data_IF_006282607480
#
_entry.id   IF_006282607480
#
_cell.length_a   1.000
_cell.length_b   1.000
_cell.length_c   1.000
_cell.angle_alpha   90.00
_cell.angle_beta   90.00
_cell.angle_gamma   90.00
#
_symmetry.space_group_name_H-M   'P 1'
#
loop_
_entity.id
_entity.type
_entity.pdbx_description
1 polymer ?
#
# COMPACT_ATOMS: atom_id res chain seq x y z
N UNK A 1 20.21 -14.92 -3.78
CA UNK A 1 18.62 -16.17 -3.67
C UNK A 1 17.82 -16.24 -4.76
N UNK A 2 16.92 -17.02 -4.76
CA UNK A 2 16.38 -16.88 -6.36
C UNK A 2 15.07 -16.97 -5.39
N UNK A 3 14.09 -15.29 -5.55
CA UNK A 3 12.85 -15.21 -5.06
C UNK A 3 11.95 -15.39 -6.31
N UNK A 4 10.58 -15.54 -5.58
CA UNK A 4 9.72 -15.76 -6.21
C UNK A 4 8.56 -14.85 -5.80
N UNK A 5 7.98 -13.68 -6.38
CA UNK A 5 7.54 -12.76 -6.85
C UNK A 5 6.16 -12.30 -6.87
N UNK A 6 5.01 -12.38 -6.25
CA UNK A 6 3.73 -11.97 -7.03
C UNK A 6 3.66 -10.22 -7.05
N UNK A 7 2.86 -9.44 -8.00
CA UNK A 7 2.57 -8.39 -7.83
C UNK A 7 3.64 -7.68 -8.47
N UNK A 8 4.56 -8.36 -9.26
CA UNK A 8 5.75 -7.08 -9.69
C UNK A 8 5.03 -6.26 -10.64
N UNK A 9 3.68 -6.29 -11.36
CA UNK A 9 3.44 -5.34 -12.27
C UNK A 9 2.78 -3.81 -11.51
N UNK A 10 2.38 -4.33 -9.96
CA UNK A 10 2.12 -3.28 -9.31
C UNK A 10 3.08 -2.18 -8.50
N UNK A 11 2.59 -1.08 -8.01
CA UNK A 11 3.96 0.21 -7.71
C UNK A 11 5.20 -1.01 -6.51
N UNK A 12 4.47 -1.26 -5.72
CA UNK A 12 5.16 -2.03 -4.48
C UNK A 12 5.96 -2.63 -5.28
N UNK A 13 5.63 -4.54 -5.87
CA UNK A 13 6.33 -4.88 -6.18
C UNK A 13 7.41 -4.83 -7.20
N UNK A 14 6.71 -3.75 -8.23
CA UNK A 14 7.72 -3.36 -9.38
C UNK A 14 8.99 -2.59 -8.71
N UNK A 15 8.89 -1.43 -8.12
CA UNK A 15 10.14 -1.06 -6.86
C UNK A 15 10.67 -2.23 -6.47
N UNK A 16 10.17 -3.44 -5.57
CA UNK A 16 10.78 -4.27 -4.86
C UNK A 16 11.65 -5.27 -6.00
N UNK A 17 10.56 -5.59 -7.17
CA UNK A 17 11.67 -6.43 -8.33
C UNK A 17 12.94 -5.40 -8.45
N UNK A 18 12.88 -4.32 -8.85
CA UNK A 18 14.18 -3.46 -9.29
C UNK A 18 15.00 -4.08 -8.44
N UNK A 19 14.62 -3.60 -6.86
CA UNK A 19 15.76 -3.47 -6.04
C UNK A 19 16.17 -4.55 -5.46
N UNK A 20 15.65 -5.80 -5.48
CA UNK A 20 16.18 -7.33 -5.62
C UNK A 20 17.46 -7.73 -7.06
N UNK A 21 16.48 -7.21 -8.61
CA UNK A 21 17.95 -7.82 -9.40
C UNK A 21 18.64 -6.36 -9.49
N UNK A 22 18.96 -5.43 -8.93
CA UNK A 22 19.98 -4.44 -8.44
C UNK A 22 20.99 -4.92 -7.30
N UNK A 23 20.52 -5.55 -6.80
CA UNK A 23 21.27 -6.58 -5.71
C UNK A 23 21.46 -8.07 -5.97
N UNK A 24 21.37 -8.38 -7.04
CA UNK A 24 21.82 -9.41 -8.12
C UNK A 24 21.56 -10.95 -7.21
N UNK A 25 19.96 -10.82 -7.21
CA UNK A 25 19.12 -11.33 -6.78
C UNK A 25 18.42 -12.30 -8.36
N UNK A 26 18.27 -13.25 -8.65
CA UNK A 26 17.62 -13.98 -9.45
C UNK A 26 15.87 -13.99 -8.85
N UNK A 27 15.07 -13.05 -9.99
CA UNK A 27 13.51 -13.46 -9.56
C UNK A 27 12.65 -13.81 -10.55
N UNK A 28 11.75 -14.57 -10.04
CA UNK A 28 10.83 -14.90 -10.82
C UNK A 28 9.75 -14.66 -10.41
N UNK A 29 8.53 -14.02 -11.21
CA UNK A 29 7.45 -13.61 -10.66
C UNK A 29 5.95 -13.56 -11.71
N UNK A 30 4.89 -13.85 -11.14
CA UNK A 30 3.88 -14.46 -11.46
C UNK A 30 3.24 -12.56 -12.10
N UNK A 31 2.75 -12.98 -13.51
CA UNK A 31 2.11 -12.04 -14.43
C UNK A 31 1.00 -12.30 -14.79
N UNK A 32 -0.03 -11.59 -15.15
CA UNK A 32 -1.48 -11.93 -15.27
C UNK A 32 -1.20 -11.48 -16.87
N UNK A 33 -1.68 -12.08 -18.20
CA UNK A 33 -1.66 -11.63 -18.86
C UNK A 33 -0.48 -11.01 -19.86
N UNK A 34 -0.36 -10.78 -21.53
CA UNK A 34 0.84 -9.97 -22.17
C UNK A 34 0.71 -8.60 -21.80
N UNK A 35 2.36 -8.13 -22.35
CA UNK A 35 2.37 -6.79 -22.51
C UNK A 35 2.36 -6.13 -20.86
N UNK A 36 2.61 -6.78 -19.95
CA UNK A 36 3.05 -5.94 -18.74
C UNK A 36 3.87 -5.71 -18.72
N UNK A 37 4.47 -3.96 -17.73
CA UNK A 37 5.49 -3.79 -17.22
C UNK A 37 6.19 -3.71 -16.31
N UNK A 38 7.13 -4.00 -15.90
CA UNK A 38 7.41 -4.15 -14.42
C UNK A 38 8.41 -3.19 -13.94
N UNK A 39 8.11 -1.64 -13.41
CA UNK A 39 8.48 -0.65 -13.48
C UNK A 39 8.97 -0.61 -12.18
N UNK A 40 10.50 -0.37 -11.71
CA UNK A 40 11.58 0.26 -10.94
C UNK A 40 10.98 1.32 -10.10
N UNK A 41 11.64 1.64 -9.21
CA UNK A 41 11.31 3.25 -8.82
C UNK A 41 11.84 3.96 -9.45
N UNK A 42 13.01 4.34 -10.25
CA UNK A 42 12.73 4.97 -11.16
C UNK A 42 11.92 5.35 -12.64
N UNK A 43 11.18 4.33 -12.82
CA UNK A 43 10.11 4.10 -13.91
C UNK A 43 10.45 3.55 -14.92
N UNK A 44 11.90 2.80 -15.11
CA UNK A 44 12.38 1.70 -15.71
C UNK A 44 11.39 0.21 -15.79
N UNK A 45 11.31 -0.38 -17.37
CA UNK A 45 10.90 -1.32 -17.24
C UNK A 45 12.15 -2.48 -17.18
N UNK A 46 11.56 -3.36 -16.12
CA UNK A 46 12.68 -4.32 -15.71
C UNK A 46 11.95 -5.75 -15.78
N UNK A 47 10.99 -5.60 -16.96
CA UNK A 47 10.64 -7.21 -17.25
C UNK A 47 11.15 -8.23 -17.98
N UNK A 48 12.07 -8.03 -18.76
CA UNK A 48 13.14 -8.53 -19.37
C UNK A 48 14.26 -8.79 -19.01
N UNK A 49 14.00 -8.52 -17.18
CA UNK A 49 15.64 -8.84 -16.13
C UNK A 49 15.23 -10.06 -15.68
N UNK A 50 13.93 -10.59 -15.37
CA UNK A 50 12.98 -11.27 -14.78
C UNK A 50 12.07 -12.55 -15.39
N UNK A 51 12.13 -13.89 -14.84
CA UNK A 51 11.33 -14.99 -15.47
C UNK A 51 9.87 -14.53 -15.17
N UNK A 52 9.38 -13.85 -15.96
CA UNK A 52 8.04 -14.06 -16.43
C UNK A 52 7.19 -14.93 -16.24
N UNK A 53 6.02 -15.66 -15.21
CA UNK A 53 5.10 -16.59 -15.53
C UNK A 53 3.90 -16.16 -15.47
N UNK A 54 3.13 -17.10 -16.66
CA UNK A 54 1.57 -16.67 -16.73
C UNK A 54 0.92 -17.39 -15.45
N UNK A 55 0.02 -16.67 -14.90
CA UNK A 55 -0.66 -17.42 -13.86
C UNK A 55 -1.71 -16.66 -13.55
N UNK A 56 -2.69 -16.83 -12.51
CA UNK A 56 -3.87 -16.23 -11.63
C UNK A 56 -4.19 -16.45 -10.37
N UNK A 57 -4.28 -15.66 -9.51
CA UNK A 57 -3.74 -15.75 -7.97
C UNK A 57 -4.82 -16.30 -7.57
N UNK A 58 -6.29 -16.64 -8.22
CA UNK A 58 -7.18 -17.26 -7.94
C UNK A 58 -7.14 -18.66 -7.79
N UNK A 59 -6.50 -19.13 -8.94
CA UNK A 59 -6.05 -20.42 -9.11
C UNK A 59 -5.21 -21.27 -8.55
N UNK A 60 -5.37 -22.33 -7.78
CA UNK A 60 -3.83 -23.61 -7.17
C UNK A 60 -2.76 -23.57 -7.49
N UNK A 61 -1.88 -23.30 -7.11
CA UNK A 61 -0.26 -22.84 -7.39
C UNK A 61 -0.38 -21.48 -8.76
N UNK A 62 -1.04 -20.70 -8.36
CA UNK A 62 -1.54 -19.65 -9.25
C UNK A 62 -1.55 -19.84 -10.98
N UNK A 63 -1.95 -21.34 -11.13
CA UNK A 63 -2.15 -21.63 -12.29
C UNK A 63 -1.01 -21.89 -13.46
N UNK A 64 -0.34 -21.98 -12.56
CA UNK A 64 1.15 -22.33 -13.21
C UNK A 64 1.26 -23.62 -13.76
N UNK A 65 1.41 -23.74 -15.02
CA UNK A 65 2.28 -25.14 -15.51
C UNK A 65 2.99 -26.11 -15.08
N UNK A 66 4.43 -24.80 -14.88
CA UNK A 66 5.34 -25.39 -14.52
C UNK A 66 5.96 -24.29 -13.28
N UNK A 67 5.35 -24.80 -12.14
CA UNK A 67 6.06 -24.11 -11.38
C UNK A 67 7.54 -24.15 -10.92
N UNK A 68 8.26 -22.87 -11.04
CA UNK A 68 9.88 -22.88 -11.07
C UNK A 68 10.56 -23.87 -9.86
N UNK A 69 11.62 -23.96 -9.50
CA UNK A 69 12.18 -24.65 -8.62
C UNK A 69 13.08 -24.14 -7.73
N UNK A 70 13.73 -24.52 -7.24
CA UNK A 70 15.00 -23.70 -6.25
C UNK A 70 14.25 -22.50 -6.10
N UNK A 71 13.25 -22.57 -5.14
CA UNK A 71 12.66 -20.47 -4.57
C UNK A 71 13.28 -20.77 -3.14
N UNK A 72 14.10 -19.57 -3.02
CA UNK A 72 14.84 -19.65 -1.84
C UNK A 72 13.53 -18.63 -0.67
N UNK A 73 13.22 -18.06 -1.52
CA UNK A 73 12.21 -16.42 -0.92
C UNK A 73 10.68 -16.67 -1.71
N UNK A 74 9.40 -16.74 -0.85
CA UNK A 74 8.11 -16.09 -1.69
C UNK A 74 7.86 -14.75 -1.21
N UNK A 75 7.70 -13.93 -1.75
CA UNK A 75 6.90 -12.50 -1.50
C UNK A 75 5.68 -12.22 -2.12
N UNK A 76 5.27 -12.44 -1.35
CA UNK A 76 3.62 -12.35 -1.76
C UNK A 76 2.98 -10.93 -1.81
N UNK A 77 3.40 -10.22 -2.94
CA UNK A 77 2.81 -8.60 -2.79
C UNK A 77 1.59 -8.13 -3.64
N UNK A 78 1.37 -9.31 -4.57
CA UNK A 78 0.34 -9.19 -5.34
C UNK A 78 -1.35 -9.00 -4.37
N UNK A 79 -2.17 -8.12 -4.95
CA UNK A 79 -3.82 -7.71 -3.96
C UNK A 79 -4.17 -7.12 -5.03
N UNK A 80 -5.99 -7.18 -4.88
CA UNK A 80 -6.41 -5.98 -5.58
C UNK A 80 -6.57 -5.27 -4.38
N UNK A 81 -6.60 -3.87 -4.92
CA UNK A 81 -7.02 -2.61 -4.05
C UNK A 81 -8.07 -2.14 -4.35
N UNK A 82 -8.90 -2.12 -5.35
CA UNK A 82 -9.70 -1.53 -5.82
C UNK A 82 -11.26 -1.63 -4.60
N UNK A 83 -11.55 -0.31 -4.28
CA UNK A 83 -11.98 -0.21 -2.87
C UNK A 83 -13.81 -0.44 -3.50
N UNK A 84 -13.66 -0.16 -4.59
CA UNK A 84 -15.14 -0.64 -5.59
C UNK A 84 -15.37 -1.82 -5.81
N UNK A 85 -14.37 -2.87 -5.60
CA UNK A 85 -14.60 -4.52 -6.10
C UNK A 85 -15.41 -4.99 -4.87
N UNK A 86 -16.05 -6.00 -5.74
CA UNK A 86 -16.83 -6.82 -4.16
C UNK A 86 -16.14 -7.71 -3.26
N UNK A 87 -16.79 -8.06 -2.50
CA UNK A 87 -16.36 -8.55 -1.63
C UNK A 87 -15.59 -10.17 -1.88
N UNK A 88 -16.71 -10.61 -2.77
CA UNK A 88 -16.11 -12.03 -3.74
C UNK A 88 -14.59 -11.60 -4.34
N UNK A 89 -14.59 -10.98 -5.16
CA UNK A 89 -13.31 -10.63 -6.05
C UNK A 89 -12.13 -10.28 -4.53
N UNK A 90 -12.49 -9.38 -3.53
CA UNK A 90 -11.44 -9.65 -2.34
C UNK A 90 -11.39 -10.88 -1.82
N UNK A 91 -12.21 -11.49 -1.65
CA UNK A 91 -11.88 -12.81 -1.08
C UNK A 91 -11.18 -14.17 -2.26
N UNK A 92 -11.28 -14.10 -3.13
CA UNK A 92 -10.94 -14.97 -4.37
C UNK A 92 -9.47 -14.20 -4.55
N UNK A 93 -9.01 -13.25 -4.63
CA UNK A 93 -7.45 -12.86 -4.72
C UNK A 93 -6.51 -12.53 -3.93
N UNK A 94 -7.36 -11.51 -2.86
CA UNK A 94 -6.47 -11.67 -1.34
C UNK A 94 -6.73 -12.62 -0.53
N UNK A 95 -7.35 -13.48 -0.20
CA UNK A 95 -7.69 -13.61 1.09
C UNK A 95 -7.31 -15.58 -0.07
N UNK A 96 -7.94 -15.82 -0.63
CA UNK A 96 -7.29 -17.65 -1.25
C UNK A 96 -6.36 -17.00 -1.83
N UNK A 97 -5.86 -16.11 -2.96
CA UNK A 97 -4.51 -15.88 -3.71
C UNK A 97 -3.55 -15.83 -2.35
N UNK A 98 -3.92 -15.50 -1.00
CA UNK A 98 -2.59 -16.26 0.24
C UNK A 98 -2.71 -17.56 0.16
N UNK A 99 -3.56 -17.65 0.37
CA UNK A 99 -3.87 -18.81 0.57
C UNK A 99 -2.84 -20.06 -0.07
N UNK A 100 -2.96 -19.87 -1.33
CA UNK A 100 -2.33 -20.45 -2.59
C UNK A 100 -0.61 -20.05 -2.17
N UNK A 101 -0.29 -18.73 -2.02
CA UNK A 101 1.10 -18.48 -1.75
C UNK A 101 1.60 -19.06 -0.62
N UNK A 102 0.83 -19.25 0.58
CA UNK A 102 1.25 -20.63 2.04
C UNK A 102 0.96 -21.83 1.31
N UNK A 103 0.56 -22.10 0.48
CA UNK A 103 0.54 -23.77 -0.06
C UNK A 103 1.81 -23.85 -0.85
N UNK A 104 2.13 -22.87 -2.07
CA UNK A 104 3.51 -22.81 -3.10
C UNK A 104 4.82 -22.65 -1.63
N UNK A 105 4.81 -21.68 -0.65
CA UNK A 105 5.89 -21.41 0.22
C UNK A 105 6.18 -22.93 0.82
N UNK A 106 5.10 -23.24 1.08
CA UNK A 106 5.14 -25.46 1.85
C UNK A 106 6.01 -26.44 0.83
N UNK A 107 5.90 -26.37 -0.28
CA UNK A 107 5.48 -27.05 -1.20
C UNK A 107 7.27 -26.85 -1.37
N UNK A 108 7.39 -25.68 -2.13
CA UNK A 108 8.99 -25.19 -1.76
C UNK A 108 10.00 -25.46 -0.49
N UNK A 109 9.21 -25.64 0.19
CA UNK A 109 10.06 -25.40 2.03
C UNK A 109 10.66 -24.07 1.79
N UNK A 110 10.22 -22.84 1.46
CA UNK A 110 10.98 -21.57 2.03
C UNK A 110 10.16 -20.86 2.31
N UNK A 111 10.68 -19.90 3.22
CA UNK A 111 9.78 -18.62 4.33
C UNK A 111 8.69 -17.54 2.95
N UNK A 112 7.89 -17.39 3.75
CA UNK A 112 6.74 -16.37 3.52
C UNK A 112 6.91 -15.07 4.18
N UNK A 113 7.22 -14.23 2.69
CA UNK A 113 7.07 -12.35 3.30
C UNK A 113 5.80 -11.90 2.65
N UNK A 114 4.45 -11.40 3.36
CA UNK A 114 3.33 -11.27 3.03
C UNK A 114 3.41 -9.84 3.11
N UNK A 115 3.24 -9.00 1.67
CA UNK A 115 3.03 -7.95 2.51
C UNK A 115 1.42 -7.02 2.08
N UNK A 116 0.90 -7.02 3.59
CA UNK A 116 -0.52 -6.53 3.99
C UNK A 116 -0.59 -5.07 3.81
N UNK A 117 -0.68 -4.49 4.49
CA UNK A 117 -1.60 -2.85 4.82
C UNK A 117 -1.37 -2.23 6.20
N UNK A 118 -1.32 -1.29 6.86
CA UNK A 118 -0.84 -1.04 8.37
C UNK A 118 -2.51 -0.57 8.53
N UNK A 119 -3.63 -0.85 7.37
CA UNK A 119 -5.35 -0.51 7.81
C UNK A 119 -5.73 -1.73 7.94
N UNK A 120 -4.97 -2.67 7.66
CA UNK A 120 -5.53 -4.28 8.68
C UNK A 120 -6.37 -3.65 9.94
N UNK A 121 -5.77 -2.48 11.06
CA UNK A 121 -6.49 -1.91 11.76
C UNK A 121 -7.81 -1.71 11.76
N UNK A 122 -8.43 -2.04 10.28
CA UNK A 122 -9.80 -1.24 10.71
C UNK A 122 -10.02 0.17 10.29
N UNK A 123 -11.14 0.57 11.41
CA UNK A 123 -11.61 1.71 11.55
C UNK A 123 -10.70 2.34 13.49
N UNK A 124 -9.81 1.47 13.73
CA UNK A 124 -9.02 1.80 15.08
C UNK A 124 -8.27 3.37 14.31
N UNK A 125 -8.57 4.00 15.67
CA UNK A 125 -7.70 5.22 15.67
C UNK A 125 -6.28 5.52 16.92
N UNK A 126 -5.95 7.06 16.76
CA UNK A 126 -4.55 6.51 17.73
C UNK A 126 -3.47 6.25 17.96
N UNK A 127 -2.36 5.47 18.69
CA UNK A 127 -1.71 4.57 18.53
C UNK A 127 -1.92 2.98 18.06
N UNK A 128 -1.11 2.56 17.21
CA UNK A 128 -1.43 1.54 16.58
C UNK A 128 -0.42 0.58 16.39
N UNK A 129 -0.02 -0.46 17.28
CA UNK A 129 1.00 -1.19 17.27
C UNK A 129 1.16 -2.53 16.67
N UNK A 130 2.20 -3.46 16.68
CA UNK A 130 2.32 -4.17 15.09
C UNK A 130 1.95 -5.60 16.10
N UNK A 131 0.82 -5.52 16.57
CA UNK A 131 -0.38 -6.69 17.39
C UNK A 131 -1.02 -7.65 16.09
N UNK A 132 -1.17 -8.42 16.31
CA UNK A 132 -2.19 -9.56 15.37
C UNK A 132 -3.18 -8.80 14.47
N UNK A 133 -3.29 -8.54 13.81
CA UNK A 133 -4.88 -7.97 13.12
C UNK A 133 -6.12 -9.18 13.64
N UNK A 134 -7.19 -8.18 14.14
CA UNK A 134 -8.43 -8.70 14.57
C UNK A 134 -9.45 -8.85 12.48
N UNK A 135 -9.23 -9.81 12.22
CA UNK A 135 -10.47 -10.04 11.27
C UNK A 135 -11.85 -10.07 11.44
N UNK A 136 -12.01 -9.78 12.26
CA UNK A 136 -13.49 -9.30 12.30
C UNK A 136 -13.84 -7.76 12.85
N UNK A 137 -13.00 -7.11 13.07
CA UNK A 137 -12.93 -5.61 13.32
C UNK A 137 -13.83 -4.80 12.27
N UNK A 138 -14.02 -3.76 13.05
CA UNK A 138 -14.76 -2.50 11.60
C UNK A 138 -13.60 -1.94 10.89
N UNK A 139 -13.77 -2.40 9.59
CA UNK A 139 -13.35 -2.28 8.65
C UNK A 139 -14.17 -1.08 7.62
N UNK A 140 -13.25 -0.27 7.05
CA UNK A 140 -13.47 0.97 6.13
C UNK A 140 -14.09 0.45 4.47
N UNK A 141 -13.57 -0.62 4.12
CA UNK A 141 -13.83 -1.13 3.31
C UNK A 141 -13.38 -2.57 3.01
N UNK A 142 -13.38 -3.18 2.23
CA UNK A 142 -13.44 -4.91 1.75
C UNK A 142 -11.57 -5.02 1.27
N UNK A 143 -11.38 -4.37 0.66
CA UNK A 143 -9.75 -4.08 1.00
C UNK A 143 -9.23 -4.33 2.05
N UNK A 144 -9.42 -3.67 3.29
CA UNK A 144 -9.24 -3.45 4.24
C UNK A 144 -9.45 -5.18 5.25
N UNK A 145 -10.88 -5.36 5.11
CA UNK A 145 -11.15 -6.58 5.53
C UNK A 145 -10.96 -7.92 5.28
N UNK A 146 -10.59 -8.26 3.60
CA UNK A 146 -9.54 -9.14 3.37
C UNK A 146 -8.13 -9.56 3.27
N UNK A 147 -7.04 -8.33 3.65
CA UNK A 147 -6.08 -7.85 4.16
C UNK A 147 -5.82 -8.74 5.24
N UNK A 148 -6.70 -8.05 6.64
CA UNK A 148 -6.56 -8.52 7.83
C UNK A 148 -7.20 -9.94 7.44
N UNK A 149 -7.98 -11.13 7.04
CA UNK A 149 -8.40 -12.26 6.77
C UNK A 149 -6.95 -12.93 6.19
N UNK A 150 -6.51 -12.74 5.69
CA UNK A 150 -5.04 -12.99 4.43
C UNK A 150 -4.08 -13.11 5.77
N UNK A 151 -3.84 -11.74 6.50
CA UNK A 151 -2.88 -12.41 7.31
C UNK A 151 -3.53 -13.51 8.48
N UNK A 152 -4.38 -13.32 9.16
CA UNK A 152 -5.04 -14.38 9.87
C UNK A 152 -4.56 -16.16 9.47
N UNK A 153 -4.33 -16.33 7.95
CA UNK A 153 -3.84 -17.29 7.30
C UNK A 153 -2.64 -17.32 7.52
N UNK A 154 -2.37 -16.27 7.31
CA UNK A 154 -0.37 -16.21 7.39
C UNK A 154 0.01 -16.74 9.00
N UNK A 155 -0.93 -16.40 9.47
CA UNK A 155 -0.28 -16.46 11.16
C UNK A 155 -0.92 -18.00 11.26
N UNK A 156 -1.88 -18.21 10.95
CA UNK A 156 -2.29 -19.97 11.39
C UNK A 156 -1.10 -20.69 10.94
N UNK A 157 -0.14 -20.57 9.30
CA UNK A 157 0.34 -21.24 8.87
C UNK A 157 1.97 -20.94 9.56
N UNK A 158 2.18 -20.15 9.99
CA UNK A 158 3.16 -19.75 10.95
C UNK A 158 3.26 -20.75 12.44
N UNK A 159 2.35 -20.63 13.33
CA UNK A 159 1.93 -21.55 14.08
C UNK A 159 2.05 -23.44 13.71
N UNK A 160 1.73 -23.47 12.28
CA UNK A 160 2.04 -24.09 11.84
C UNK A 160 3.36 -25.11 11.19
N UNK A 161 4.37 -24.11 11.68
CA UNK A 161 5.56 -23.93 11.28
C UNK A 161 6.25 -23.72 9.96
N UNK A 162 5.71 -22.79 9.48
CA UNK A 162 5.94 -22.09 8.11
C UNK A 162 6.97 -20.15 8.40
N UNK A 163 8.33 -20.61 8.19
CA UNK A 163 8.77 -19.01 8.49
C UNK A 163 8.16 -17.91 7.62
N UNK A 164 7.34 -17.01 8.52
CA UNK A 164 6.70 -15.72 7.55
C UNK A 164 7.16 -15.03 8.56
N UNK A 165 7.12 -13.80 7.53
CA UNK A 165 6.56 -12.02 8.49
C UNK A 165 5.82 -11.33 7.62
N UNK A 166 4.93 -10.64 8.26
CA UNK A 166 3.87 -9.41 7.59
C UNK A 166 4.47 -8.02 7.56
N UNK A 167 4.72 -7.63 6.45
CA UNK A 167 5.14 -6.33 6.42
C UNK A 167 3.53 -5.46 6.16
N UNK A 168 3.90 -4.41 7.05
CA UNK A 168 2.75 -3.58 6.86
C UNK A 168 2.75 -2.23 6.16
N UNK A 169 3.05 -1.45 4.84
CA UNK A 169 2.82 -0.56 4.12
C UNK A 169 1.83 0.69 4.74
N UNK A 170 2.06 1.78 5.31
CA UNK A 170 0.83 2.86 5.43
C UNK A 170 0.85 2.90 4.30
N UNK A 171 0.10 4.48 3.59
CA UNK A 171 -0.68 4.86 2.41
C UNK A 171 0.77 5.30 1.71
N UNK A 172 1.32 4.90 0.71
CA UNK A 172 2.35 4.81 -0.08
C UNK A 172 2.28 6.14 -1.23
N UNK A 173 3.72 7.10 -1.17
CA UNK A 173 3.73 7.82 -1.55
C UNK A 173 4.93 8.40 -2.15
N UNK A 174 4.94 9.29 -2.94
CA UNK A 174 6.39 9.24 -3.78
C UNK A 174 8.10 9.46 -3.10
N UNK A 175 8.73 9.15 -3.49
CA UNK A 175 10.57 9.50 -2.76
C UNK A 175 10.25 11.21 -1.72
N UNK A 176 11.13 10.59 -0.76
CA UNK A 176 11.58 12.05 0.13
C UNK A 176 12.10 13.08 -1.43
N UNK A 177 13.08 12.40 -1.77
CA UNK A 177 13.94 13.39 -2.58
C UNK A 177 13.46 13.50 -3.82
N UNK A 178 12.78 13.54 -4.23
CA UNK A 178 12.49 14.13 -5.73
C UNK A 178 10.23 14.16 -5.69
N UNK A 179 9.92 13.38 -5.12
CA UNK A 179 8.26 13.06 -4.99
C UNK A 179 8.26 12.07 -6.16
N UNK A 180 8.99 11.33 -6.67
CA UNK A 180 8.68 10.47 -7.88
C UNK A 180 8.33 9.71 -7.81
N UNK A 181 7.09 8.96 -8.75
CA UNK A 181 6.66 7.53 -8.27
C UNK A 181 6.21 7.46 -9.19
N UNK A 182 6.66 5.54 -9.81
CA UNK A 182 6.48 5.21 -11.28
C UNK A 182 5.37 4.92 -11.99
N UNK A 183 4.28 5.03 -10.71
CA UNK A 183 2.86 4.69 -10.81
C UNK A 183 1.98 5.44 -9.98
N UNK A 184 1.34 6.46 -10.70
CA UNK A 184 0.41 7.88 -9.56
C UNK A 184 -0.86 6.96 -9.69
N UNK A 185 -1.41 7.03 -8.61
CA UNK A 185 -2.39 6.04 -8.31
C UNK A 185 -2.85 6.23 -6.35
N UNK A 186 -4.02 5.47 -6.34
CA UNK A 186 -4.35 5.62 -5.06
C UNK A 186 -4.58 7.28 -4.22
N UNK A 187 -3.65 7.34 -3.22
CA UNK A 187 -3.40 8.58 -2.46
C UNK A 187 -3.44 10.11 -3.67
N UNK A 188 -2.74 9.81 -4.54
CA UNK A 188 -2.33 10.93 -5.48
C UNK A 188 -3.35 11.32 -5.94
N UNK A 189 -4.47 10.70 -6.31
CA UNK A 189 -6.05 11.54 -7.01
C UNK A 189 -6.86 12.51 -5.56
N UNK A 190 -6.03 12.14 -4.70
CA UNK A 190 -6.59 12.70 -3.42
C UNK A 190 -6.02 14.48 -3.22
N UNK A 191 -4.59 14.35 -4.03
CA UNK A 191 -4.22 15.62 -4.62
C UNK A 191 -4.88 17.09 -5.25
N UNK A 192 -5.53 15.96 -6.46
CA UNK A 192 -6.59 16.66 -7.77
C UNK A 192 -7.92 17.25 -6.76
N UNK A 193 -8.56 16.12 -6.02
CA UNK A 193 -9.57 16.25 -5.23
C UNK A 193 -9.49 17.94 -4.09
N UNK A 194 -8.32 18.01 -3.95
CA UNK A 194 -8.41 18.77 -2.61
C UNK A 194 -7.96 20.26 -3.26
N UNK A 195 -7.80 20.05 -4.24
CA UNK A 195 -7.54 21.24 -5.06
C UNK A 195 -8.35 21.54 -6.05
N UNK A 196 -9.43 20.95 -5.92
CA UNK A 196 -10.40 21.08 -6.75
C UNK A 196 -11.92 21.70 -6.29
N UNK A 197 -12.49 22.94 -7.00
CA UNK A 197 -13.71 23.64 -6.01
C UNK A 197 -14.83 22.95 -6.29
N UNK A 198 -14.96 21.59 -6.89
CA UNK A 198 -16.02 20.51 -6.55
C UNK A 198 -15.60 19.11 -5.52
N UNK A 199 -15.00 19.57 -4.94
CA UNK A 199 -14.92 19.07 -3.25
C UNK A 199 -15.25 20.00 -2.18
N UNK A 200 -15.65 21.09 -2.22
CA UNK A 200 -15.67 22.37 -1.21
C UNK A 200 -15.78 21.81 0.27
N UNK A 201 -17.09 21.55 0.34
CA UNK A 201 -17.03 21.44 2.23
C UNK A 201 -17.18 19.69 2.58
N UNK A 202 -15.80 19.55 3.00
CA UNK A 202 -15.83 18.26 3.82
C UNK A 202 -15.88 17.53 5.46
N UNK A 203 -16.62 16.59 5.56
CA UNK A 203 -17.11 16.55 6.80
C UNK A 203 -15.38 15.66 7.19
N UNK A 204 -15.01 16.37 8.18
CA UNK A 204 -13.32 16.09 8.61
C UNK A 204 -12.83 16.26 9.83
N UNK A 205 -12.52 15.59 10.76
CA UNK A 205 -12.21 15.82 12.15
C UNK A 205 -10.86 17.02 12.48
N UNK A 206 -11.24 17.93 13.40
CA UNK A 206 -9.63 18.82 13.22
C UNK A 206 -8.42 18.30 13.36
N UNK A 207 -8.33 16.65 13.81
CA UNK A 207 -6.75 16.24 13.98
C UNK A 207 -6.95 15.04 13.06
N UNK A 208 -7.98 15.18 11.75
CA UNK A 208 -7.90 14.32 10.53
C UNK A 208 -6.62 14.78 10.19
N UNK A 209 -5.93 12.93 9.79
CA UNK A 209 -4.43 12.91 9.53
C UNK A 209 -4.15 11.60 8.44
N UNK A 210 -3.62 11.28 7.64
CA UNK A 210 -3.33 9.99 6.99
C UNK A 210 -1.63 9.49 7.65
N UNK A 211 -1.55 8.63 8.01
CA UNK A 211 0.15 7.78 7.86
C UNK A 211 0.13 7.67 6.42
N UNK A 212 1.15 8.26 6.06
CA UNK A 212 1.67 8.16 4.94
C UNK A 212 3.73 7.57 4.92
N UNK A 213 4.13 6.98 3.75
CA UNK A 213 4.83 6.21 3.73
C UNK A 213 5.97 6.52 2.35
N UNK A 214 6.99 7.04 2.04
CA UNK A 214 7.83 6.87 0.98
C UNK A 214 7.71 6.05 0.21
N UNK A 215 7.96 5.57 -0.81
CA UNK A 215 8.16 4.53 -2.07
C UNK A 215 9.58 4.03 -1.24
N UNK A 216 10.65 4.88 -1.17
CA UNK A 216 12.03 4.31 -1.24
C UNK A 216 12.24 3.19 0.33
N UNK A 217 11.29 3.89 1.29
CA UNK A 217 11.42 3.24 2.41
C UNK A 217 10.71 2.36 2.51
N UNK A 218 9.77 1.59 1.88
CA UNK A 218 8.53 0.72 1.87
C UNK A 218 9.44 -0.39 1.21
N UNK A 219 10.36 0.03 0.15
CA UNK A 219 11.06 -1.22 -0.52
C UNK A 219 11.99 -0.89 0.12
N UNK A 220 13.23 -0.46 0.71
CA UNK A 220 14.63 -0.63 1.51
C UNK A 220 13.93 -1.85 2.67
N UNK A 221 12.77 -1.37 3.18
CA UNK A 221 12.00 -2.13 4.27
C UNK A 221 12.13 -3.58 4.08
N UNK A 222 11.40 -3.52 2.85
CA UNK A 222 11.08 -5.03 2.33
C UNK A 222 12.01 -6.13 1.74
N UNK A 223 13.69 -4.67 1.20
CA UNK A 223 14.59 -5.63 0.86
C UNK A 223 15.45 -6.05 2.41
N UNK A 224 15.23 -5.32 3.38
CA UNK A 224 15.51 -5.48 4.69
C UNK A 224 15.03 -7.12 5.19
N UNK A 225 13.76 -7.02 5.21
CA UNK A 225 13.47 -8.22 5.53
C UNK A 225 13.74 -9.36 4.89
N UNK A 226 13.36 -9.22 3.59
CA UNK A 226 13.95 -10.15 2.30
C UNK A 226 15.45 -10.97 2.62
N UNK A 227 16.43 -10.10 3.07
CA UNK A 227 17.85 -10.56 3.47
C UNK A 227 17.34 -11.24 4.75
N UNK A 228 16.78 -10.76 5.66
CA UNK A 228 16.94 -11.74 6.75
C UNK A 228 15.73 -12.17 7.22
N UNK A 229 14.89 -12.99 6.71
CA UNK A 229 13.63 -13.59 6.68
C UNK A 229 13.68 -14.58 8.39
N UNK A 230 14.61 -14.75 8.98
CA UNK A 230 14.55 -16.02 10.04
C UNK A 230 15.24 -15.06 11.47
N UNK A 231 15.52 -13.71 11.08
CA UNK A 231 15.16 -12.76 11.62
C UNK A 231 13.86 -12.43 11.99
N UNK A 232 13.23 -11.76 11.21
CA UNK A 232 11.72 -11.36 10.94
C UNK A 232 10.24 -12.31 11.59
N UNK A 233 11.24 -13.71 11.13
CA UNK A 233 10.03 -14.81 12.05
C UNK A 233 9.19 -14.43 12.70
N UNK A 234 8.06 -14.05 12.72
CA UNK A 234 6.64 -14.17 13.33
C UNK A 234 6.57 -12.25 13.57
N UNK A 235 7.02 -11.38 13.17
CA UNK A 235 7.26 -10.36 13.05
C UNK A 235 6.50 -9.78 11.82
N UNK A 236 5.63 -8.56 12.60
CA UNK A 236 4.24 -8.01 11.73
C UNK A 236 4.83 -6.53 11.59
N UNK A 237 5.36 -6.54 10.81
CA UNK A 237 6.00 -4.87 10.81
C UNK A 237 5.55 -3.69 10.01
N UNK A 238 5.08 -2.63 10.35
CA UNK A 238 4.91 -1.35 9.80
C UNK A 238 5.76 -0.25 8.97
N UNK A 239 5.55 -0.23 8.58
CA UNK A 239 5.93 0.61 6.96
C UNK A 239 5.46 1.79 7.02
N UNK A 240 6.00 2.79 7.74
CA UNK A 240 4.99 3.65 7.76
C UNK A 240 6.18 5.25 8.19
N UNK A 241 5.44 6.57 7.86
CA UNK A 241 6.04 7.61 8.42
C UNK A 241 6.33 7.27 10.27
N UNK A 242 7.40 8.70 10.44
CA UNK A 242 7.32 8.55 11.77
C UNK A 242 6.28 9.25 12.57
N UNK A 243 5.33 9.72 11.59
CA UNK A 243 4.07 10.66 12.12
C UNK A 243 3.15 10.80 11.13
N UNK A 244 2.12 10.55 11.27
CA UNK A 244 0.45 10.88 10.47
C UNK A 244 1.08 12.39 10.03
N UNK A 245 0.18 12.31 8.74
CA UNK A 245 0.93 14.06 7.86
C UNK A 245 -0.98 14.71 7.98
N UNK A 246 -0.80 15.59 8.77
CA UNK A 246 -2.09 16.49 9.06
C UNK A 246 -2.82 17.07 7.82
N UNK A 247 -4.28 16.66 7.63
CA UNK A 247 -4.78 16.78 6.35
C UNK A 247 -5.14 18.66 6.78
N UNK A 248 -4.84 19.09 7.40
CA UNK A 248 -5.08 20.48 7.46
C UNK A 248 -3.78 21.25 6.56
N UNK A 249 -2.63 20.69 7.01
CA UNK A 249 -1.37 20.88 6.08
C UNK A 249 -1.50 20.94 4.67
N UNK A 250 -2.09 19.50 4.49
CA UNK A 250 -1.82 19.29 2.91
C UNK A 250 -2.77 19.60 2.34
N UNK A 251 -3.74 20.59 3.15
CA UNK A 251 -4.73 21.68 2.25
C UNK A 251 -4.09 23.23 1.97
N UNK A 252 -3.64 23.45 3.39
CA UNK A 252 -2.51 24.38 3.08
C UNK A 252 -1.76 24.83 2.40
N UNK A 253 -0.96 23.23 1.59
CA UNK A 253 0.34 23.57 0.79
C UNK A 253 -0.47 23.48 -0.51
N UNK A 254 -1.75 22.50 -0.65
CA UNK A 254 -2.40 22.91 -1.96
C UNK A 254 -3.24 24.50 -2.42
N UNK A 255 -3.49 24.79 -1.22
CA UNK A 255 -3.70 26.75 -1.60
C UNK A 255 -2.66 27.35 -2.14
N UNK A 256 -1.16 26.70 -2.23
CA UNK A 256 -0.15 27.51 -2.08
C UNK A 256 -0.13 27.07 -3.90
N UNK A 257 -0.59 26.54 -4.70
CA UNK A 257 -0.38 25.98 -5.87
C UNK A 257 -1.66 27.06 -6.94
N UNK A 258 -0.88 27.32 -7.78
CA UNK A 258 -1.94 28.49 -8.79
C UNK A 258 -3.28 27.69 -9.45
N UNK A 259 -4.28 28.11 -9.65
CA UNK A 259 -5.72 27.75 -9.81
C UNK A 259 -6.25 26.78 -9.03
N UNK A 260 -5.78 26.42 -7.99
CA UNK A 260 -6.45 25.65 -6.55
C UNK A 260 -7.33 26.19 -6.12
N UNK A 261 -8.63 25.58 -5.50
CA UNK A 261 -9.73 26.05 -4.58
C UNK A 261 -9.57 24.47 -3.86
N UNK A 262 -8.85 25.20 -2.91
CA UNK A 262 -8.65 23.84 -1.69
C UNK A 262 -10.16 23.81 -1.13
N UNK A 263 -10.22 22.27 -0.73
CA UNK A 263 -11.34 22.29 0.01
C UNK A 263 -11.67 22.68 1.48
N UNK A 264 -12.54 22.78 2.40
CA UNK A 264 -12.66 23.61 3.54
C UNK A 264 -13.47 22.26 4.82
N UNK A 265 -12.35 21.80 5.45
CA UNK A 265 -12.79 20.97 6.69
C UNK A 265 -13.91 21.67 7.56
N UNK A 266 -14.73 20.74 7.58
CA UNK A 266 -15.82 21.14 8.45
C UNK A 266 -16.40 20.39 9.51
N UNK A 267 -16.98 20.64 10.77
CA UNK A 267 -17.60 19.56 11.66
C UNK A 267 -18.25 18.50 10.91
N UNK A 268 -18.01 17.45 11.40
CA UNK A 268 -18.94 16.10 10.60
C UNK A 268 -20.57 16.19 11.06
N UNK A 269 -20.23 16.79 12.30
CA UNK A 269 -22.24 16.84 12.53
C UNK A 269 -22.61 17.91 12.00
N UNK A 270 -22.24 19.23 11.35
CA UNK A 270 -22.63 19.77 10.78
C UNK A 270 -22.55 19.66 9.09
N UNK A 271 -22.35 18.66 8.44
CA UNK A 271 -22.21 17.67 7.11
C UNK A 271 -23.25 17.88 6.80
N UNK A 272 -24.47 18.35 5.95
CA UNK A 272 -25.39 17.62 5.25
C UNK A 272 -25.21 17.72 3.65
N UNK A 273 -25.15 16.68 3.08
CA UNK A 273 -24.84 16.28 1.91
C UNK A 273 -26.43 16.80 1.06
N UNK A 274 -27.61 16.99 1.65
CA UNK A 274 -28.51 18.07 1.30
C UNK A 274 -28.58 19.20 0.57
N UNK A 275 -27.51 20.02 1.27
CA UNK A 275 -27.03 21.45 1.24
C UNK A 275 -25.98 21.44 -0.13
N UNK A 276 -25.45 20.50 -0.55
CA UNK A 276 -24.65 20.65 -1.33
C UNK A 276 -25.38 20.95 -2.76
N UNK A 277 -24.78 21.66 -3.81
CA UNK A 277 -24.95 22.22 -4.97
C UNK A 277 -24.86 20.17 -6.08
N UNK A 278 -25.63 20.81 -7.19
CA UNK A 278 -25.78 19.08 -7.72
C UNK A 278 -23.98 18.72 -7.97
N UNK A 279 -22.95 19.44 -8.43
CA UNK A 279 -22.14 19.03 -8.85
C UNK A 279 -20.99 18.27 -7.87
N UNK A 280 -21.15 19.18 -6.84
CA UNK A 280 -20.33 18.98 -5.14
C UNK A 280 -21.23 17.61 -4.84
N UNK A 281 -22.18 17.19 -4.68
CA UNK A 281 -23.04 16.48 -4.28
C UNK A 281 -22.66 14.70 -5.04
N UNK A 282 -22.42 15.04 -6.43
CA UNK A 282 -22.09 13.99 -7.36
C UNK A 282 -20.60 13.69 -7.12
N UNK A 283 -19.60 14.71 -6.67
CA UNK A 283 -18.49 13.82 -6.52
C UNK A 283 -18.63 13.44 -4.57
N UNK A 284 -19.26 14.00 -3.72
CA UNK A 284 -19.04 13.37 -2.56
C UNK A 284 -19.72 12.41 -2.62
N UNK A 285 -21.52 11.86 -3.60
CA UNK A 285 -21.23 10.61 -3.54
C UNK A 285 -20.55 9.16 -3.93
N UNK A 286 -19.48 10.01 -4.66
CA UNK A 286 -18.88 9.26 -5.47
C UNK A 286 -17.75 8.51 -4.76
N UNK A 287 -17.09 9.51 -3.65
CA UNK A 287 -15.87 9.50 -3.12
C UNK A 287 -16.20 9.53 -1.69
N UNK A 288 -16.84 9.74 -0.89
CA UNK A 288 -17.14 10.16 0.27
C UNK A 288 -17.52 8.26 1.21
N UNK A 289 -18.27 7.30 0.23
CA UNK A 289 -17.70 5.97 1.29
C UNK A 289 -16.45 5.38 1.04
N UNK A 290 -15.54 5.63 -0.24
CA UNK A 290 -14.24 5.39 -0.10
C UNK A 290 -13.33 6.28 1.18
N UNK A 291 -13.63 7.46 1.14
CA UNK A 291 -12.66 8.15 1.85
C UNK A 291 -12.73 8.88 2.74
N UNK A 292 -14.65 9.17 3.02
CA UNK A 292 -14.30 10.29 4.21
C UNK A 292 -14.70 9.72 5.30
N UNK A 293 -14.51 8.52 5.78
CA UNK A 293 -14.21 7.54 7.07
C UNK A 293 -12.88 7.68 7.59
N UNK A 294 -11.77 8.14 6.51
CA UNK A 294 -9.95 8.78 6.66
C UNK A 294 -10.12 10.02 7.24
N UNK A 295 -11.26 11.08 6.56
CA UNK A 295 -10.77 12.30 7.15
C UNK A 295 -11.72 12.52 8.59
N UNK A 296 -12.08 11.23 9.04
CA UNK A 296 -12.65 10.85 10.38
C UNK A 296 -11.32 10.64 11.85
N UNK A 297 -10.61 10.58 11.30
CA UNK A 297 -9.38 9.97 11.78
C UNK A 297 -7.96 10.19 11.96
N UNK A 298 -6.47 9.92 12.54
CA UNK A 298 -5.21 10.36 12.59
C UNK A 298 -4.70 9.06 13.28
N UNK A 299 -4.61 8.02 12.43
CA UNK A 299 -4.17 6.55 13.26
C UNK A 299 -2.56 6.77 13.10
N UNK A 300 -1.99 6.45 13.91
CA UNK A 300 0.10 6.31 13.92
C UNK A 300 -0.22 5.32 14.29
N UNK A 301 1.06 4.82 13.25
CA UNK A 301 1.07 3.16 12.89
C UNK A 301 2.53 3.05 13.98
N UNK A 302 2.64 2.72 15.46
CA UNK A 302 3.95 2.66 16.10
C UNK A 302 4.25 1.25 16.18
N UNK A 303 5.50 1.06 15.93
CA UNK A 303 6.05 0.05 15.93
C UNK A 303 8.11 -0.01 16.02
N UNK A 304 8.59 -0.69 16.09
CA UNK A 304 10.21 -1.10 16.02
C UNK A 304 10.70 -1.98 15.38
N UNK A 305 9.85 -3.09 15.40
CA UNK A 305 10.67 -4.24 14.50
C UNK A 305 11.30 -4.07 13.34
N UNK A 306 11.57 -3.28 12.83
CA UNK A 306 12.15 -2.86 11.81
C UNK A 306 13.83 -2.11 12.07
N UNK A 307 13.05 -1.10 13.13
CA UNK A 307 14.61 -0.83 13.66
C UNK A 307 15.66 -1.73 14.63
N UNK A 308 14.75 -2.16 15.32
CA UNK A 308 15.23 -2.91 16.49
C UNK A 308 15.87 -4.42 15.26
N UNK A 309 15.65 -4.91 14.10
CA UNK A 309 16.18 -6.00 14.09
C UNK A 309 17.03 -5.59 12.83
N UNK A 310 16.60 -4.20 11.80
CA UNK A 310 17.34 -3.74 10.56
C UNK A 310 18.09 -2.40 10.86
N UNK A 311 17.87 -2.03 11.56
CA UNK A 311 18.73 -0.36 12.39
C UNK A 311 17.57 0.85 11.54
N UNK A 312 16.71 0.21 10.62
CA UNK A 312 15.73 1.14 10.25
C UNK A 312 14.56 2.14 10.62
N UNK A 313 14.95 3.14 10.82
CA UNK A 313 14.03 4.12 11.93
C UNK A 313 13.00 4.79 10.77
N UNK A 314 11.87 5.42 11.51
CA UNK A 314 10.67 5.87 10.59
C UNK A 314 10.75 6.99 9.83
N UNK A 315 10.60 7.35 9.01
CA UNK A 315 11.06 8.29 7.92
C UNK A 315 10.10 9.60 8.47
N UNK A 316 10.59 10.49 8.65
CA UNK A 316 9.99 12.18 8.45
C UNK A 316 9.37 12.65 7.22
N UNK A 317 8.42 12.74 7.35
CA UNK A 317 7.65 13.63 5.40
C UNK A 317 7.47 15.35 6.54
N UNK A 318 8.15 15.92 6.16
CA UNK A 318 7.42 17.20 6.35
C UNK A 318 7.32 18.22 4.90
N UNK A 319 6.82 19.38 5.09
CA UNK A 319 6.13 20.47 3.86
C UNK A 319 6.69 20.08 2.98
N UNK A 320 8.26 20.78 2.85
CA UNK A 320 9.16 20.26 1.89
C UNK A 320 8.76 18.70 0.91
N UNK A 321 8.89 17.99 1.61
CA UNK A 321 8.66 16.44 1.12
C UNK A 321 7.49 16.51 0.50
N UNK A 322 6.70 16.57 1.04
CA UNK A 322 5.15 17.26 0.68
C UNK A 322 4.87 17.52 -0.79
N UNK A 323 5.56 18.42 -0.56
CA UNK A 323 5.80 19.72 -1.92
C UNK A 323 6.05 19.00 -2.45
N UNK A 324 7.63 18.34 -2.71
CA UNK A 324 8.10 17.60 -3.62
C UNK A 324 7.22 16.34 -4.47
N UNK A 325 6.35 15.89 -3.88
CA UNK A 325 5.15 15.31 -4.43
C UNK A 325 4.18 15.55 -5.16
N UNK A 326 3.83 16.63 -4.83
CA UNK A 326 2.70 17.80 -5.55
C UNK A 326 3.68 18.02 -7.10
N UNK A 327 4.54 19.08 -6.88
CA UNK A 327 5.87 19.04 -7.81
C UNK A 327 5.84 17.78 -9.14
N UNK A 328 6.13 16.76 -8.15
CA UNK A 328 6.34 15.52 -8.97
C UNK A 328 5.15 15.19 -10.06
N UNK A 329 3.74 15.52 -9.51
CA UNK A 329 2.69 14.87 -10.19
C UNK A 329 2.26 16.55 -10.47
N UNK A 330 2.48 17.77 -11.05
CA UNK A 330 2.80 18.88 -11.85
C UNK A 330 3.56 18.40 -12.82
N UNK A 331 4.88 18.19 -12.84
CA UNK A 331 5.64 18.00 -13.72
C UNK A 331 5.76 16.72 -14.53
N UNK A 332 4.89 15.79 -14.26
CA UNK A 332 4.27 14.51 -15.03
C UNK A 332 3.36 14.92 -15.89
N UNK A 333 2.34 16.05 -15.79
CA UNK A 333 0.78 16.76 -16.41
C UNK A 333 0.01 16.17 -15.48
N UNK A 334 -0.12 14.96 -14.03
CA UNK A 334 -0.84 14.70 -13.99
C UNK A 334 -2.07 15.61 -13.09
N UNK A 335 -1.30 16.94 -12.59
CA UNK A 335 -1.88 17.81 -12.22
C UNK A 335 -1.65 19.12 -12.85
N UNK A 336 -2.85 19.87 -13.48
CA UNK A 336 -2.93 21.20 -13.87
C UNK A 336 -2.24 22.17 -13.21
N UNK A 337 -2.03 22.45 -12.37
CA UNK A 337 -1.56 23.48 -11.11
C UNK A 337 -0.72 24.26 -11.73
N UNK A 338 -0.78 24.89 -12.78
CA UNK A 338 0.92 25.85 -13.10
C UNK A 338 0.50 27.64 -13.52
#
# INVERSE_FOLDING_TARGET
MHVFLTGATGLVGGALAGALLDAGHRVSSLVRGEGRDVLDMDGRDRIGALTALQGDLAEPAFGMAEPPADIDLLIHCAATVDFAASDAVHEAINVGGTAHAIALARAWGCPLLHVSTAYVCGRADGVIGEAPADPHASFTNGYEASKARAEALVEAARRDGLVAAIARPAIIVGRLSDGAIARIDGFHHLFRLFGSPLLGDVPAAPQAAFAIVPICHVTAGLMAMAQNMAAFDGERVHLAGSHPFAMADMLRIVADYPGTVPARMIDPLAYDAATLDRRTAMVHRRIGPQFFDYFLRSPRFAGNSLERIAGMGAPAIDDAAFRRMIDHCVKVGFLDWR
#
